data_IF_653469840197
#
_entry.id   IF_653469840197
#
_cell.length_a   1.000
_cell.length_b   1.000
_cell.length_c   1.000
_cell.angle_alpha   90.00
_cell.angle_beta   90.00
_cell.angle_gamma   90.00
#
_symmetry.space_group_name_H-M   'P 1'
#
loop_
_entity.id
_entity.type
_entity.pdbx_description
1 polymer ?
#
# COMPACT_ATOMS: atom_id res chain seq x y z
N UNK A 1 -1.51 -3.00 -16.63
CA UNK A 1 -1.62 -1.71 -15.89
C UNK A 1 -0.31 -1.24 -16.61
N UNK A 2 1.23 -1.83 -17.14
CA UNK A 2 2.05 -1.09 -17.86
C UNK A 2 1.36 -0.65 -19.55
N UNK A 3 0.77 -1.08 -20.08
CA UNK A 3 0.10 -0.90 -21.60
C UNK A 3 -0.94 0.58 -21.15
N UNK A 4 -1.65 0.98 -19.69
CA UNK A 4 -2.11 1.82 -19.44
C UNK A 4 -1.53 2.55 -19.28
N UNK A 5 -0.19 3.05 -18.57
CA UNK A 5 0.95 3.71 -18.58
C UNK A 5 1.58 4.29 -19.53
N UNK A 6 1.82 2.97 -20.55
CA UNK A 6 1.64 3.45 -22.15
C UNK A 6 1.63 5.10 -22.61
N UNK A 7 0.28 4.08 -22.89
CA UNK A 7 -1.05 4.93 -23.49
C UNK A 7 -1.48 6.35 -22.96
N UNK A 8 -1.03 6.45 -21.36
CA UNK A 8 -1.52 7.54 -20.71
C UNK A 8 -0.38 8.63 -20.96
N UNK A 9 1.38 8.13 -20.95
CA UNK A 9 2.76 8.83 -21.31
C UNK A 9 2.25 9.52 -22.62
N UNK A 10 2.00 8.67 -23.99
CA UNK A 10 1.74 9.04 -25.16
C UNK A 10 0.96 9.65 -25.09
N UNK A 11 -0.61 10.35 -24.58
CA UNK A 11 -1.17 11.43 -24.73
C UNK A 11 -0.71 12.35 -23.96
N UNK A 12 -0.04 12.20 -22.55
CA UNK A 12 0.20 13.56 -22.09
C UNK A 12 1.41 14.20 -22.74
N UNK A 13 2.14 13.61 -23.58
CA UNK A 13 3.66 14.29 -25.04
C UNK A 13 2.56 14.94 -25.65
N UNK A 14 1.64 14.30 -26.75
CA UNK A 14 0.90 14.91 -27.63
C UNK A 14 -0.26 16.22 -26.98
N UNK A 15 -0.64 16.33 -25.59
CA UNK A 15 -1.50 16.95 -25.00
C UNK A 15 -1.00 17.93 -24.03
N UNK A 16 0.72 17.72 -24.01
CA UNK A 16 1.29 18.49 -23.12
C UNK A 16 1.06 19.61 -22.85
N UNK A 17 0.82 21.00 -23.46
CA UNK A 17 0.09 22.26 -23.89
C UNK A 17 -1.27 22.15 -23.16
N UNK A 18 -1.86 21.51 -23.53
CA UNK A 18 -3.44 21.57 -23.32
C UNK A 18 -4.01 21.03 -21.76
N UNK A 19 -3.29 19.99 -21.53
CA UNK A 19 -3.91 18.89 -20.36
C UNK A 19 -3.94 20.01 -19.34
N UNK A 20 -4.87 19.88 -18.63
CA UNK A 20 -4.45 20.96 -17.04
C UNK A 20 -4.52 20.44 -15.67
N UNK A 21 -5.23 19.02 -15.92
CA UNK A 21 -5.26 17.83 -14.65
C UNK A 21 -3.92 17.15 -14.89
N UNK A 22 -3.60 16.96 -13.22
CA UNK A 22 -2.69 15.58 -13.04
C UNK A 22 -3.12 14.47 -12.90
N UNK A 23 -2.41 13.37 -12.80
CA UNK A 23 -2.38 12.12 -12.73
C UNK A 23 -1.44 11.31 -11.95
N UNK A 24 -2.08 10.81 -11.18
CA UNK A 24 -1.21 9.93 -9.82
C UNK A 24 -1.70 8.09 -10.21
N UNK A 25 -0.83 7.37 -10.65
CA UNK A 25 -1.06 5.79 -10.50
C UNK A 25 -0.09 5.55 -9.78
N UNK A 26 -1.17 4.80 -8.57
CA UNK A 26 -0.68 3.61 -7.39
C UNK A 26 -0.62 2.41 -7.72
N UNK A 27 0.18 1.61 -7.91
CA UNK A 27 -0.11 -0.24 -7.85
C UNK A 27 0.56 -0.88 -6.55
N UNK A 28 0.09 -2.10 -6.33
CA UNK A 28 0.71 -3.32 -5.53
C UNK A 28 2.32 -3.33 -6.04
N UNK A 29 3.17 -3.83 -5.05
CA UNK A 29 4.57 -4.97 -5.56
C UNK A 29 3.84 -6.25 -5.26
N UNK A 30 4.20 -6.82 -6.85
CA UNK A 30 4.31 -8.23 -7.03
C UNK A 30 5.21 -9.12 -6.65
N UNK A 31 5.10 -10.20 -6.60
CA UNK A 31 6.87 -11.00 -6.16
C UNK A 31 7.79 -11.11 -7.77
N UNK A 32 6.63 -10.86 -8.94
CA UNK A 32 7.27 -11.22 -10.13
C UNK A 32 7.18 -9.73 -10.91
N UNK A 33 7.73 -8.89 -10.28
CA UNK A 33 8.25 -7.98 -10.76
C UNK A 33 9.04 -7.69 -12.17
N UNK A 34 8.61 -8.24 -13.13
CA UNK A 34 8.40 -7.89 -14.62
C UNK A 34 9.70 -6.06 -14.66
N UNK A 35 11.06 -6.85 -14.79
CA UNK A 35 12.06 -5.34 -14.43
C UNK A 35 11.75 -5.00 -16.04
N UNK A 36 11.21 -5.38 -17.33
CA UNK A 36 11.12 -4.71 -18.41
C UNK A 36 10.00 -3.66 -17.95
N UNK A 37 10.35 -2.22 -17.66
CA UNK A 37 9.68 -0.79 -17.79
C UNK A 37 10.79 -0.30 -18.19
N UNK A 38 11.29 -0.16 -19.56
CA UNK A 38 12.28 0.04 -20.21
C UNK A 38 11.48 1.59 -20.76
N UNK A 39 10.54 1.91 -21.04
CA UNK A 39 9.67 2.81 -21.50
C UNK A 39 8.67 3.47 -20.54
N UNK A 40 9.23 4.08 -19.41
CA UNK A 40 8.24 4.48 -18.33
C UNK A 40 9.33 5.57 -18.04
N UNK A 41 8.65 6.76 -18.40
CA UNK A 41 9.66 7.86 -18.82
C UNK A 41 9.72 8.72 -17.40
N UNK A 42 10.79 9.25 -17.19
CA UNK A 42 11.21 9.93 -15.57
C UNK A 42 9.99 10.78 -15.81
N UNK A 43 10.11 11.09 -14.29
CA UNK A 43 9.06 12.27 -13.60
C UNK A 43 9.27 13.82 -14.26
N UNK A 44 10.59 14.02 -14.43
CA UNK A 44 11.43 14.93 -15.35
C UNK A 44 10.44 15.55 -16.72
N UNK A 45 10.73 14.28 -17.09
CA UNK A 45 9.84 14.76 -18.73
C UNK A 45 8.10 14.45 -18.66
N UNK A 46 7.75 14.20 -17.52
CA UNK A 46 5.77 14.36 -17.02
C UNK A 46 5.45 14.32 -15.97
N UNK A 47 5.70 16.38 -15.51
CA UNK A 47 5.62 16.71 -14.18
C UNK A 47 3.85 16.11 -13.32
N UNK A 48 3.90 16.43 -14.73
CA UNK A 48 1.75 16.06 -14.44
C UNK A 48 1.29 14.87 -14.17
N UNK A 49 2.23 13.89 -14.82
CA UNK A 49 2.33 11.94 -14.74
C UNK A 49 2.75 11.25 -13.37
N UNK A 50 2.19 10.92 -12.60
CA UNK A 50 3.35 9.94 -11.82
C UNK A 50 2.82 8.48 -12.04
N UNK A 51 3.48 7.85 -11.48
CA UNK A 51 3.57 6.16 -11.68
C UNK A 51 4.64 5.66 -10.51
N UNK A 52 4.05 5.01 -9.21
CA UNK A 52 4.75 4.16 -8.14
C UNK A 52 3.98 3.11 -8.02
N UNK A 53 4.49 2.38 -7.30
CA UNK A 53 4.44 0.86 -6.95
C UNK A 53 4.71 1.54 -4.80
N UNK A 54 3.65 0.73 -4.55
CA UNK A 54 4.11 0.80 -2.94
C UNK A 54 5.11 -0.37 -2.83
N UNK A 55 5.89 -0.54 -1.76
CA UNK A 55 6.84 -1.12 -0.98
C UNK A 55 6.64 -0.60 1.05
N UNK A 56 6.72 -2.01 1.02
CA UNK A 56 7.27 -1.85 2.77
C UNK A 56 9.20 -2.35 2.78
N UNK A 57 9.91 -1.08 2.75
CA UNK A 57 11.25 -1.28 2.96
C UNK A 57 11.56 -1.86 4.41
N UNK A 58 11.72 -3.22 4.68
CA UNK A 58 12.64 -3.92 5.68
C UNK A 58 13.67 -3.46 6.50
N UNK A 59 14.74 -2.77 5.12
CA UNK A 59 15.61 -1.96 6.06
C UNK A 59 15.41 -0.43 7.00
N UNK A 60 14.63 0.28 6.91
CA UNK A 60 14.64 1.76 7.49
C UNK A 60 12.97 1.23 7.95
N UNK A 61 12.23 0.24 7.72
CA UNK A 61 10.75 0.53 8.43
C UNK A 61 9.76 1.02 8.15
N UNK A 62 9.39 1.32 6.74
CA UNK A 62 8.60 2.09 6.38
C UNK A 62 7.56 2.11 4.74
N UNK A 63 6.91 1.94 4.58
CA UNK A 63 5.92 2.08 3.57
C UNK A 63 6.14 3.49 2.42
N UNK A 64 6.49 3.19 0.96
CA UNK A 64 7.28 3.98 0.20
C UNK A 64 6.60 3.89 -1.05
N UNK A 65 6.48 5.46 -1.53
CA UNK A 65 6.50 5.24 -3.25
C UNK A 65 7.27 5.34 -3.79
N UNK A 66 7.65 4.45 -4.58
CA UNK A 66 8.84 4.30 -5.59
C UNK A 66 8.25 4.39 -7.22
N UNK A 67 9.68 4.59 -8.06
CA UNK A 67 9.04 4.58 -9.19
C UNK A 67 8.66 3.02 -9.27
N UNK A 68 7.95 3.05 -10.43
CA UNK A 68 7.56 1.94 -10.65
C UNK A 68 9.19 1.02 -11.40
N UNK A 69 9.94 1.44 -11.87
CA UNK A 69 11.06 0.74 -12.48
C UNK A 69 12.28 1.07 -11.61
N UNK A 70 12.29 0.72 -10.28
CA UNK A 70 13.53 1.05 -9.38
C UNK A 70 13.57 -0.05 -9.30
N UNK A 71 15.13 -0.49 -8.98
CA UNK A 71 15.31 -1.33 -8.56
C UNK A 71 15.69 -1.92 -7.15
N UNK A 72 15.03 -0.84 -6.70
CA UNK A 72 14.53 -1.05 -5.29
C UNK A 72 14.10 -2.30 -4.69
N UNK A 73 14.80 -3.54 -4.39
CA UNK A 73 14.86 -5.14 -3.73
C UNK A 73 13.50 -4.50 -2.88
N UNK A 74 12.35 -5.66 -3.00
CA UNK A 74 11.27 -5.48 -1.64
C UNK A 74 10.55 -6.60 -1.96
N UNK A 75 9.79 -7.26 -0.81
CA UNK A 75 8.77 -8.24 -0.77
C UNK A 75 7.55 -7.87 -1.90
N UNK A 76 6.61 -8.93 -1.70
CA UNK A 76 5.48 -8.66 -2.18
C UNK A 76 4.51 -7.27 -1.03
N UNK A 77 3.53 -6.28 -1.83
CA UNK A 77 3.65 -5.55 -0.48
C UNK A 77 1.79 -5.13 -1.33
N UNK A 78 1.28 -5.21 -0.70
CA UNK A 78 -0.44 -4.89 -1.04
C UNK A 78 -1.05 -3.67 -0.18
N UNK A 79 -2.25 -2.99 -0.40
CA UNK A 79 -2.33 -1.90 0.43
C UNK A 79 -2.71 -2.51 1.63
N UNK A 80 -3.24 -3.46 2.05
CA UNK A 80 -3.33 -4.01 3.32
C UNK A 80 -1.80 -4.03 4.00
N UNK A 81 -0.86 -4.07 3.44
CA UNK A 81 0.59 -4.07 4.60
C UNK A 81 0.88 -2.60 4.56
N UNK A 82 0.32 -1.78 4.15
CA UNK A 82 0.98 0.16 4.12
C UNK A 82 0.00 0.86 4.62
N UNK A 83 -1.02 0.20 5.54
CA UNK A 83 -1.78 0.90 6.60
C UNK A 83 -0.71 1.18 7.52
N UNK A 84 -1.47 2.17 8.64
CA UNK A 84 -1.09 2.48 9.84
C UNK A 84 -1.36 1.37 11.07
N UNK A 85 0.23 0.27 11.44
CA UNK A 85 -0.40 -0.64 11.80
C UNK A 85 -1.01 -0.42 13.22
N UNK A 86 -1.55 0.49 14.27
CA UNK A 86 -2.32 0.67 15.42
C UNK A 86 -3.67 0.15 14.57
N UNK A 87 -4.08 1.20 14.13
CA UNK A 87 -5.77 1.43 13.34
C UNK A 87 -6.12 -0.18 13.09
N UNK A 88 -4.84 -0.99 11.40
CA UNK A 88 -4.69 -1.80 11.32
C UNK A 88 -4.90 -3.20 12.52
N UNK A 89 -4.54 -3.24 13.56
CA UNK A 89 -4.11 -4.20 14.75
C UNK A 89 -5.99 -4.06 15.59
N UNK A 90 -6.22 -2.78 15.82
CA UNK A 90 -7.63 -2.70 16.24
C UNK A 90 -8.38 -3.06 15.26
N UNK A 91 -8.70 -2.74 14.47
CA UNK A 91 -9.40 -3.09 12.97
C UNK A 91 -9.59 -5.39 13.38
N UNK A 92 -8.39 -5.39 13.21
CA UNK A 92 -8.48 -6.98 13.38
C UNK A 92 -8.90 -7.53 14.73
N UNK A 93 -8.88 -6.95 15.67
CA UNK A 93 -9.12 -7.36 17.15
C UNK A 93 -10.87 -7.04 16.92
N UNK A 94 -11.39 -6.51 16.56
CA UNK A 94 -12.87 -6.35 16.49
C UNK A 94 -13.50 -7.51 15.44
N UNK A 95 -12.32 -7.64 14.40
CA UNK A 95 -13.09 -8.81 13.38
C UNK A 95 -12.70 -10.30 14.40
N UNK A 96 -11.67 -10.42 15.40
CA UNK A 96 -11.33 -11.39 16.09
C UNK A 96 -12.49 -11.91 16.76
N UNK A 97 -13.51 -11.29 17.29
CA UNK A 97 -14.56 -11.44 17.90
C UNK A 97 -15.99 -12.32 17.14
N UNK A 98 -15.26 -12.38 15.96
CA UNK A 98 -16.27 -13.47 15.02
C UNK A 98 -15.81 -14.14 14.05
N UNK A 99 -14.36 -14.02 13.86
CA UNK A 99 -13.54 -15.04 13.29
C UNK A 99 -12.04 -15.44 13.90
N UNK A 100 -12.68 -16.61 14.42
CA UNK A 100 -11.97 -17.16 16.18
C UNK A 100 -10.63 -17.69 15.29
N UNK A 101 -10.35 -17.90 14.00
CA UNK A 101 -8.93 -17.83 13.34
C UNK A 101 -7.95 -16.52 13.61
N UNK A 102 -8.40 -15.56 13.97
CA UNK A 102 -7.67 -14.61 13.71
C UNK A 102 -6.60 -14.56 15.19
N UNK A 103 -7.61 -15.18 16.33
CA UNK A 103 -7.09 -15.47 17.45
C UNK A 103 -5.53 -15.89 17.94
N UNK A 104 -5.17 -16.56 16.84
CA UNK A 104 -3.97 -17.21 16.97
C UNK A 104 -3.11 -16.01 16.49
N UNK A 105 -3.35 -15.23 15.65
CA UNK A 105 -2.58 -13.95 14.79
C UNK A 105 -1.94 -12.87 16.16
N UNK A 106 -3.01 -12.56 16.84
CA UNK A 106 -3.26 -11.01 17.67
C UNK A 106 -2.41 -11.82 19.12
N UNK A 107 -1.99 -12.86 18.92
CA UNK A 107 -0.83 -12.84 20.70
C UNK A 107 0.51 -11.94 20.62
N UNK A 108 0.10 -11.02 22.05
CA UNK A 108 1.29 -10.14 22.20
C UNK A 108 2.65 -9.92 21.67
N UNK A 109 3.17 -11.46 22.13
CA UNK A 109 4.79 -11.84 21.59
C UNK A 109 4.65 -12.05 20.30
N UNK A 110 3.75 -11.29 19.28
CA UNK A 110 4.26 -11.30 18.00
C UNK A 110 3.58 -10.07 17.14
N UNK A 111 3.71 -9.00 18.39
CA UNK A 111 3.14 -7.52 17.83
C UNK A 111 4.78 -7.16 18.11
N UNK A 112 4.76 -6.48 16.99
CA UNK A 112 6.08 -5.34 17.51
C UNK A 112 5.85 -4.09 18.03
N UNK A 113 6.70 -3.89 18.92
CA UNK A 113 6.05 -2.80 19.91
C UNK A 113 6.03 -1.19 19.36
N UNK A 114 5.23 -0.93 19.20
CA UNK A 114 4.71 0.46 18.49
C UNK A 114 4.95 2.01 19.15
N UNK A 115 5.08 3.07 18.46
CA UNK A 115 5.60 4.21 18.86
C UNK A 115 4.03 4.94 18.81
N UNK A 116 3.98 5.59 20.17
CA UNK A 116 2.75 6.22 20.18
C UNK A 116 2.74 7.87 19.56
N UNK A 117 1.88 8.13 18.56
CA UNK A 117 2.24 8.63 17.83
C UNK A 117 2.96 8.82 16.29
N UNK A 118 3.73 7.49 16.25
CA UNK A 118 4.20 7.44 15.05
C UNK A 118 3.59 6.55 13.86
N UNK A 119 4.01 6.60 12.70
CA UNK A 119 3.63 5.79 11.83
C UNK A 119 4.37 4.68 11.81
N UNK A 120 3.59 3.30 11.60
CA UNK A 120 4.21 2.29 10.95
C UNK A 120 3.60 1.41 9.82
N UNK A 121 4.31 0.98 9.58
CA UNK A 121 3.57 -0.10 7.67
C UNK A 121 2.93 -1.68 8.73
N UNK A 122 1.35 -1.62 8.91
CA UNK A 122 0.73 -2.87 8.85
C UNK A 122 1.18 -3.74 8.73
N UNK A 123 2.02 -4.28 6.99
CA UNK A 123 2.68 -5.53 7.15
C UNK A 123 3.90 -5.97 7.60
N UNK A 124 4.57 -5.06 8.67
CA UNK A 124 5.44 -5.24 9.31
C UNK A 124 5.24 -5.45 10.68
N UNK A 125 4.13 -4.99 10.89
CA UNK A 125 3.10 -4.64 12.42
C UNK A 125 3.51 -6.30 13.37
N UNK A 126 3.32 -7.81 12.55
CA UNK A 126 3.19 -8.95 12.81
C UNK A 126 4.52 -9.95 12.76
N UNK A 127 5.23 -10.28 13.63
CA UNK A 127 5.74 -11.34 13.77
C UNK A 127 4.98 -13.13 12.98
N UNK A 128 5.27 -13.38 12.06
CA UNK A 128 3.61 -14.22 11.25
C UNK A 128 4.76 -15.31 10.64
N UNK A 129 4.97 -16.37 11.00
CA UNK A 129 5.38 -17.69 10.62
C UNK A 129 4.58 -17.68 9.08
N UNK A 130 5.15 -18.69 8.35
CA UNK A 130 4.41 -18.93 6.89
C UNK A 130 3.07 -19.50 7.09
N UNK A 131 2.24 -20.32 7.51
CA UNK A 131 1.25 -20.67 8.10
C UNK A 131 0.12 -19.80 8.77
N UNK A 132 0.55 -18.69 9.29
CA UNK A 132 0.09 -17.53 9.58
C UNK A 132 0.01 -16.54 8.96
N UNK A 133 0.62 -16.41 7.93
CA UNK A 133 0.78 -15.62 7.28
C UNK A 133 -0.20 -15.67 6.08
N UNK A 134 -0.86 -17.50 5.45
CA UNK A 134 -1.70 -17.68 4.52
C UNK A 134 -2.93 -17.97 5.12
N UNK A 135 -2.68 -17.66 6.14
CA UNK A 135 -4.31 -17.53 7.47
C UNK A 135 -4.80 -16.03 7.22
N UNK A 136 -3.80 -15.00 7.73
CA UNK A 136 -4.29 -13.97 7.38
C UNK A 136 -4.66 -13.48 5.65
N UNK A 137 -4.20 -13.76 4.70
CA UNK A 137 -4.13 -13.97 3.30
C UNK A 137 -5.75 -14.63 3.27
N UNK A 138 -6.11 -15.55 3.56
CA UNK A 138 -7.08 -16.50 3.99
C UNK A 138 -8.60 -15.69 4.27
N UNK A 139 -8.03 -14.93 5.19
CA UNK A 139 -9.26 -14.23 5.98
C UNK A 139 -9.24 -13.11 4.64
N UNK A 140 -8.51 -12.14 4.63
CA UNK A 140 -8.80 -11.15 3.66
C UNK A 140 -9.55 -11.93 2.27
N UNK A 141 -9.42 -12.95 2.10
CA UNK A 141 -9.70 -13.60 0.67
C UNK A 141 -11.18 -13.99 0.87
N UNK A 142 -11.86 -14.52 2.00
CA UNK A 142 -13.41 -14.65 2.20
C UNK A 142 -14.15 -14.03 1.98
N UNK A 143 -15.61 -14.19 1.61
CA UNK A 143 -16.46 -13.64 0.86
C UNK A 143 -16.67 -13.50 -0.82
N UNK A 144 -15.82 -14.46 -1.24
CA UNK A 144 -15.04 -13.89 -2.67
C UNK A 144 -14.13 -12.43 -2.80
N UNK A 145 -13.10 -11.94 -1.80
CA UNK A 145 -12.97 -10.98 -1.28
C UNK A 145 -13.52 -9.77 -0.89
N UNK A 146 -14.45 -9.94 -0.49
CA UNK A 146 -15.66 -8.94 0.46
C UNK A 146 -14.69 -8.66 1.34
N UNK A 147 -14.31 -9.42 2.04
CA UNK A 147 -13.95 -8.91 3.37
C UNK A 147 -12.89 -8.20 3.58
N UNK A 148 -11.84 -7.47 1.98
CA UNK A 148 -11.49 -6.59 2.22
C UNK A 148 -12.18 -5.22 2.10
N UNK A 149 -13.16 -5.30 1.62
CA UNK A 149 -14.16 -4.23 2.11
C UNK A 149 -14.59 -3.52 3.41
N UNK A 150 -15.22 -5.04 3.80
CA UNK A 150 -15.54 -4.90 4.93
C UNK A 150 -14.57 -4.29 6.07
N UNK A 151 -13.34 -4.96 6.15
CA UNK A 151 -11.72 -4.59 6.58
C UNK A 151 -12.15 -2.72 6.26
N UNK A 152 -11.71 -2.52 5.35
CA UNK A 152 -11.81 -0.50 5.02
C UNK A 152 -12.04 -0.23 5.69
N UNK A 153 -13.71 -0.75 5.42
CA UNK A 153 -15.05 0.24 5.98
C UNK A 153 -14.65 0.65 7.74
N UNK A 154 -13.99 -0.57 8.45
CA UNK A 154 -14.13 -0.40 9.72
C UNK A 154 -12.91 0.25 10.09
N UNK A 155 -11.69 0.04 8.98
CA UNK A 155 -10.50 0.45 9.18
C UNK A 155 -10.63 2.26 9.15
N UNK A 156 -11.46 2.44 8.46
CA UNK A 156 -11.72 4.14 7.95
C UNK A 156 -12.77 5.10 9.10
N UNK A 157 -13.36 3.80 10.15
CA UNK A 157 -13.93 4.32 10.93
C UNK A 157 -13.15 4.80 12.41
N UNK A 158 -11.63 3.80 12.27
CA UNK A 158 -11.11 3.41 13.38
C UNK A 158 -9.76 4.85 13.06
N UNK A 159 -9.65 4.91 12.56
CA UNK A 159 -8.77 6.53 12.00
C UNK A 159 -8.90 7.43 12.73
N UNK A 160 -8.01 7.56 13.65
CA UNK A 160 -7.83 8.70 14.61
C UNK A 160 -7.29 10.18 14.31
N UNK A 161 -6.59 10.15 13.06
CA UNK A 161 -5.83 10.68 12.75
C UNK A 161 -5.42 10.85 10.73
N UNK A 162 -6.29 11.55 10.31
CA UNK A 162 -6.00 11.42 8.26
C UNK A 162 -4.39 11.43 7.85
N UNK A 163 -3.98 12.40 8.55
CA UNK A 163 -2.76 13.08 7.79
C UNK A 163 -1.28 11.37 8.76
N UNK A 164 -1.76 10.20 9.11
CA UNK A 164 -0.78 9.62 9.77
C UNK A 164 -0.15 8.61 9.00
N UNK A 165 -1.06 8.46 7.70
CA UNK A 165 0.12 7.62 6.52
C UNK A 165 1.07 8.59 5.57
N UNK A 166 2.43 8.45 5.56
CA UNK A 166 3.07 9.42 4.95
C UNK A 166 2.87 9.39 3.33
N UNK A 167 3.17 8.24 2.66
CA UNK A 167 2.48 7.87 1.42
C UNK A 167 1.58 8.66 1.30
N UNK A 168 0.48 8.81 1.73
CA UNK A 168 -0.85 8.94 0.80
C UNK A 168 -0.89 11.09 1.13
N UNK A 169 0.17 11.44 1.94
CA UNK A 169 0.58 12.95 2.18
C UNK A 169 1.80 13.02 0.59
N UNK A 170 2.45 12.22 0.13
CA UNK A 170 2.83 12.25 -1.10
C UNK A 170 2.04 12.41 -2.17
N UNK A 171 0.83 11.59 -2.33
CA UNK A 171 0.01 11.74 -3.15
C UNK A 171 -1.16 13.29 -3.30
N UNK A 172 -1.07 13.87 -2.12
CA UNK A 172 -1.98 14.60 -1.61
C UNK A 172 -1.17 16.21 -1.97
N UNK A 173 0.53 16.21 -1.92
CA UNK A 173 1.30 17.04 -2.09
C UNK A 173 1.10 17.25 -3.77
N UNK A 174 1.46 16.18 -4.31
CA UNK A 174 1.25 16.39 -5.86
C UNK A 174 0.19 16.59 -6.64
N UNK A 175 -1.05 17.00 -5.87
CA UNK A 175 -2.51 17.41 -6.49
C UNK A 175 -2.63 18.52 -6.01
N UNK A 176 -1.63 19.27 -5.02
CA UNK A 176 -1.58 20.24 -4.31
C UNK A 176 -0.99 21.68 -5.09
N UNK A 177 0.23 20.72 -5.43
CA UNK A 177 1.51 21.72 -5.80
C UNK A 177 1.32 21.01 -7.11
#
# INVERSE_FOLDING_TARGET
>A
MKKLYNHLSIAFEDFKIDMKGKVFLVCDTDTNLDANTDYVKQDSKHPKLKYRRLINNHENEKSELVVINSTTASNSTVLEDVLNAKTFLKVLEKFNESNDELSSLLHDHKRVELIEGKFYPSGLCLTLSIPEKRMLKEFFGKNKNHMKVEFAQEYIKEVENIEEIPWINEIRDFFQN
#
